data_IF_679564419314
#
_entry.id   IF_679564419314
#
_cell.length_a   1.000
_cell.length_b   1.000
_cell.length_c   1.000
_cell.angle_alpha   90.00
_cell.angle_beta   90.00
_cell.angle_gamma   90.00
#
_symmetry.space_group_name_H-M   'P 1'
#
loop_
_entity.id
_entity.type
_entity.pdbx_description
1 polymer ?
#
# COMPACT_ATOMS: atom_id res chain seq x y z
N UNK A 1 -40.61 -22.97 -11.92
CA UNK A 1 -40.31 -21.98 -10.76
C UNK A 1 -39.42 -21.25 -10.20
N UNK A 2 -39.35 -19.91 -10.57
CA UNK A 2 -38.04 -19.52 -10.26
C UNK A 2 -37.75 -18.44 -9.49
N UNK A 3 -38.17 -19.09 -7.95
CA UNK A 3 -37.68 -18.30 -6.52
C UNK A 3 -36.53 -17.03 -6.58
N UNK A 4 -37.07 -15.97 -6.12
CA UNK A 4 -36.39 -14.86 -5.44
C UNK A 4 -35.13 -15.32 -4.98
N UNK A 5 -33.70 -14.80 -5.63
CA UNK A 5 -32.49 -14.31 -5.26
C UNK A 5 -31.96 -14.19 -3.86
N UNK A 6 -32.05 -14.38 -2.89
CA UNK A 6 -31.88 -13.67 -1.86
C UNK A 6 -30.55 -14.16 -1.79
N UNK A 7 -29.59 -12.74 -1.75
CA UNK A 7 -28.09 -12.90 -1.23
C UNK A 7 -27.60 -12.05 -0.14
N UNK A 8 -26.72 -13.16 0.43
CA UNK A 8 -25.99 -12.21 2.36
C UNK A 8 -24.51 -11.13 1.12
N UNK A 9 -24.60 -10.14 1.87
CA UNK A 9 -23.66 -9.24 1.51
C UNK A 9 -22.49 -9.27 2.88
N UNK A 10 -22.19 -10.97 2.60
CA UNK A 10 -21.13 -10.77 4.08
C UNK A 10 -19.75 -12.12 3.60
N UNK A 11 -18.92 -11.96 3.72
CA UNK A 11 -17.93 -12.00 3.35
C UNK A 11 -17.92 -13.99 3.74
N UNK A 12 -18.56 -14.26 2.74
CA UNK A 12 -18.79 -15.81 2.40
C UNK A 12 -17.89 -16.81 1.98
N UNK A 13 -17.33 -17.62 2.44
CA UNK A 13 -16.99 -19.03 1.18
C UNK A 13 -17.45 -18.95 0.31
N UNK A 14 -18.76 -18.64 -0.23
CA UNK A 14 -18.58 -18.96 -1.93
C UNK A 14 -18.06 -17.42 -2.85
N UNK A 15 -17.06 -16.66 -2.20
CA UNK A 15 -16.73 -15.56 -2.78
C UNK A 15 -15.84 -15.02 -1.89
N UNK A 16 -14.43 -15.28 -1.42
CA UNK A 16 -13.92 -14.97 0.02
C UNK A 16 -13.41 -13.60 -0.52
N UNK A 17 -13.24 -12.71 0.15
CA UNK A 17 -12.17 -11.34 0.21
C UNK A 17 -11.04 -11.71 0.06
N UNK A 18 -10.20 -11.01 -0.83
CA UNK A 18 -8.55 -10.93 -0.75
C UNK A 18 -7.89 -9.75 -0.96
N UNK A 19 -7.02 -9.54 -0.18
CA UNK A 19 -6.50 -7.99 0.21
C UNK A 19 -5.56 -8.00 -1.21
N UNK A 20 -5.22 -8.93 -1.52
CA UNK A 20 -4.51 -9.22 -2.98
C UNK A 20 -4.68 -8.38 -4.19
N UNK A 21 -6.31 -9.02 -3.92
CA UNK A 21 -7.36 -8.70 -5.37
C UNK A 21 -7.11 -6.55 -5.12
N UNK A 22 -7.23 -6.22 -4.15
CA UNK A 22 -7.29 -4.56 -3.60
C UNK A 22 -5.91 -4.18 -3.86
N UNK A 23 -4.81 -4.72 -3.20
CA UNK A 23 -3.46 -4.87 -3.42
C UNK A 23 -3.26 -4.00 -5.13
N UNK A 24 -3.68 -5.03 -6.01
CA UNK A 24 -3.64 -5.17 -7.57
C UNK A 24 -4.06 -3.53 -8.20
N UNK A 25 -5.33 -3.52 -7.59
CA UNK A 25 -6.15 -2.38 -7.85
C UNK A 25 -5.77 -0.98 -7.55
N UNK A 26 -5.56 -1.14 -6.00
CA UNK A 26 -4.76 0.33 -5.69
C UNK A 26 -3.56 0.50 -6.16
N UNK A 27 -2.53 -0.18 -6.44
CA UNK A 27 -1.43 -0.26 -7.36
C UNK A 27 -1.70 0.57 -9.04
N UNK A 28 -2.49 0.23 -9.84
CA UNK A 28 -2.92 0.72 -10.37
C UNK A 28 -3.45 2.02 -10.31
N UNK A 29 -4.42 2.61 -9.55
CA UNK A 29 -4.78 3.69 -9.23
C UNK A 29 -4.00 4.59 -8.74
N UNK A 30 -2.93 4.28 -7.84
CA UNK A 30 -1.52 5.20 -7.69
C UNK A 30 -0.61 5.16 -8.53
N UNK A 31 -0.40 4.33 -9.69
CA UNK A 31 0.34 4.56 -11.43
C UNK A 31 -0.81 5.48 -11.77
N UNK A 32 -2.13 5.67 -11.96
CA UNK A 32 -3.05 6.37 -12.89
C UNK A 32 -3.34 7.83 -12.77
N UNK A 33 -2.61 8.00 -11.06
CA UNK A 33 -2.90 9.35 -10.39
C UNK A 33 -2.05 9.26 -9.34
N UNK A 34 -1.03 9.66 -9.97
CA UNK A 34 0.33 9.85 -9.16
C UNK A 34 0.23 10.85 -7.77
N UNK A 35 1.42 10.42 -7.00
CA UNK A 35 0.95 11.56 -5.61
C UNK A 35 2.08 12.28 -6.19
N UNK A 36 1.59 14.42 -5.53
CA UNK A 36 2.43 15.44 -5.85
C UNK A 36 3.75 14.96 -5.30
N UNK A 37 4.32 14.63 -4.36
CA UNK A 37 4.75 14.58 -3.46
C UNK A 37 5.30 13.67 -2.65
N UNK A 38 5.61 12.43 -3.48
CA UNK A 38 6.08 11.29 -3.16
C UNK A 38 7.60 11.32 -3.07
N UNK A 39 8.31 10.79 -2.27
CA UNK A 39 9.93 10.30 -2.69
C UNK A 39 9.84 9.32 -3.58
N UNK A 40 9.00 8.18 -3.18
CA UNK A 40 8.82 7.03 -4.71
C UNK A 40 7.62 6.95 -5.62
N UNK A 41 7.95 6.50 -6.67
CA UNK A 41 6.87 6.16 -7.42
C UNK A 41 5.63 5.08 -6.46
N UNK A 42 4.42 5.40 -5.95
CA UNK A 42 3.72 4.92 -4.83
C UNK A 42 3.42 3.49 -5.42
N UNK A 43 4.04 2.61 -4.33
CA UNK A 43 3.45 1.32 -4.98
C UNK A 43 2.90 0.82 -2.97
N UNK A 44 1.82 0.05 -2.95
CA UNK A 44 1.49 -0.73 -1.85
C UNK A 44 1.78 -1.95 -2.11
N UNK A 45 2.25 -2.64 -0.93
CA UNK A 45 2.06 -3.92 -0.73
C UNK A 45 1.68 -4.63 0.81
N UNK A 46 0.31 -5.26 1.16
CA UNK A 46 0.14 -5.61 2.09
C UNK A 46 0.97 -6.87 2.43
N UNK A 47 1.17 -6.84 3.84
CA UNK A 47 2.21 -7.78 3.89
C UNK A 47 1.55 -9.13 4.65
N UNK A 48 1.76 -10.02 4.75
CA UNK A 48 1.16 -11.07 5.90
C UNK A 48 1.18 -11.30 7.54
N UNK A 49 2.27 -10.61 8.13
CA UNK A 49 2.56 -10.67 9.13
C UNK A 49 3.59 -8.70 10.14
N UNK A 50 3.11 -8.55 10.73
CA UNK A 50 3.44 -7.42 11.57
C UNK A 50 4.97 -7.58 11.70
N UNK A 51 5.69 -8.70 11.67
CA UNK A 51 6.81 -8.81 11.77
C UNK A 51 7.83 -8.48 10.56
N UNK A 52 7.14 -8.94 9.30
CA UNK A 52 7.54 -8.56 8.19
C UNK A 52 7.09 -7.19 7.86
N UNK A 53 6.25 -6.75 8.29
CA UNK A 53 5.90 -5.40 7.23
C UNK A 53 7.07 -4.19 8.67
N UNK A 54 7.42 -4.31 9.72
CA UNK A 54 8.12 -3.29 10.31
C UNK A 54 9.49 -3.59 9.90
N UNK A 55 10.14 -5.20 9.34
CA UNK A 55 10.93 -4.90 8.02
C UNK A 55 11.08 -4.30 6.99
N UNK A 56 9.98 -4.45 6.51
CA UNK A 56 10.09 -3.37 4.88
C UNK A 56 9.69 -1.91 5.42
N UNK A 57 9.12 -1.97 6.61
CA UNK A 57 9.09 -0.14 6.70
C UNK A 57 10.59 0.47 7.10
N UNK A 58 11.32 -0.19 7.96
CA UNK A 58 12.72 0.07 8.15
C UNK A 58 13.54 0.33 6.88
N UNK A 59 13.59 -0.47 6.04
CA UNK A 59 14.42 -0.63 4.84
C UNK A 59 13.54 0.58 3.68
N UNK A 60 11.90 0.45 3.41
CA UNK A 60 11.76 1.35 2.12
C UNK A 60 11.49 2.59 2.74
N UNK A 61 10.89 3.03 3.56
CA UNK A 61 10.92 4.22 4.52
C UNK A 61 11.35 5.10 5.47
N UNK A 62 12.18 4.06 6.63
CA UNK A 62 12.91 4.87 7.50
C UNK A 62 14.30 5.60 6.96
N UNK A 63 15.13 3.96 6.44
CA UNK A 63 16.45 4.22 6.01
C UNK A 63 16.52 5.35 4.94
N UNK A 64 15.58 5.18 3.58
CA UNK A 64 15.75 6.10 2.45
C UNK A 64 15.48 7.76 2.99
N UNK A 65 14.66 7.41 4.11
CA UNK A 65 14.32 9.21 4.62
C UNK A 65 15.24 10.01 5.67
N UNK A 66 16.07 8.75 6.22
CA UNK A 66 17.62 9.30 7.27
C UNK A 66 18.25 9.93 6.04
N UNK A 67 18.42 9.30 4.77
CA UNK A 67 19.51 9.73 3.94
C UNK A 67 18.97 10.86 3.08
N UNK A 68 17.89 11.18 2.84
CA UNK A 68 17.69 12.29 2.19
C UNK A 68 17.19 13.56 3.37
N UNK A 69 16.99 13.03 4.22
CA UNK A 69 17.09 14.12 5.63
C UNK A 69 18.82 14.70 5.51
N UNK A 70 19.64 13.68 5.38
CA UNK A 70 20.93 14.15 5.90
C UNK A 70 21.49 14.80 4.58
N UNK A 71 21.18 14.56 3.65
CA UNK A 71 21.51 14.79 2.23
C UNK A 71 21.08 16.67 2.01
N UNK A 72 19.86 16.72 2.70
CA UNK A 72 19.30 18.07 2.54
C UNK A 72 20.23 18.66 3.37
N UNK A 73 20.23 18.42 4.81
CA UNK A 73 20.77 19.41 5.44
C UNK A 73 22.37 19.52 5.50
N UNK A 74 23.21 18.80 4.62
CA UNK A 74 24.14 19.02 4.22
C UNK A 74 24.44 19.79 2.70
N UNK A 75 23.37 20.08 2.16
CA UNK A 75 22.85 21.16 0.75
C UNK A 75 22.63 22.21 1.51
N UNK A 76 22.40 22.06 2.54
CA UNK A 76 21.88 23.49 3.43
C UNK A 76 20.19 23.97 3.36
N UNK A 77 19.49 22.94 2.77
CA UNK A 77 17.87 22.88 3.32
C UNK A 77 17.45 22.48 4.22
N UNK A 78 16.29 22.52 4.85
CA UNK A 78 15.91 22.10 5.98
C UNK A 78 15.15 20.75 5.97
N UNK A 79 15.10 19.98 6.65
CA UNK A 79 14.86 18.41 6.51
C UNK A 79 12.67 18.95 6.85
#
# INVERSE_FOLDING_TARGET
NSGIKVYHCTSSTCNPFRWTSVEDKINGYLHKYPLRSAVWYPHLKLLPSLWLYRISAIFVHMIPAYILDAVTKLCGGRP
#
